data_IF_604385193558
#
_entry.id   IF_604385193558
#
_cell.length_a   1.000
_cell.length_b   1.000
_cell.length_c   1.000
_cell.angle_alpha   90.00
_cell.angle_beta   90.00
_cell.angle_gamma   90.00
#
_symmetry.space_group_name_H-M   'P 1'
#
loop_
_entity.id
_entity.type
_entity.pdbx_description
1 polymer ?
#
# COMPACT_ATOMS: atom_id res chain seq x y z
N UNK A 1 -11.37 -1.92 17.60
CA UNK A 1 -10.25 -2.03 18.12
C UNK A 1 -9.59 -3.19 17.51
N UNK A 2 -9.35 -4.13 16.61
CA UNK A 2 -9.50 -5.63 16.65
C UNK A 2 -9.73 -6.47 17.46
N UNK A 3 -10.84 -6.51 18.31
CA UNK A 3 -11.24 -7.57 19.24
C UNK A 3 -10.41 -7.22 21.03
N UNK A 4 -9.58 -6.19 21.18
CA UNK A 4 -8.72 -5.78 22.34
C UNK A 4 -9.52 -5.97 23.73
N UNK A 5 -11.29 -5.33 23.18
CA UNK A 5 -12.21 -5.22 24.24
C UNK A 5 -12.83 -6.56 24.42
N UNK A 6 -12.83 -7.03 23.40
CA UNK A 6 -14.50 -8.00 22.97
C UNK A 6 -13.71 -9.49 22.40
N UNK A 7 -12.64 -9.53 22.39
CA UNK A 7 -12.33 -11.03 22.05
C UNK A 7 -11.94 -11.80 23.14
N UNK A 8 -11.70 -12.05 24.30
CA UNK A 8 -11.21 -12.38 26.06
C UNK A 8 -12.96 -12.71 26.14
N UNK A 9 -13.88 -11.85 26.18
CA UNK A 9 -15.27 -12.34 26.50
C UNK A 9 -15.88 -12.94 25.71
N UNK A 10 -16.03 -12.74 24.60
CA UNK A 10 -16.80 -13.56 23.16
C UNK A 10 -16.23 -15.30 23.68
N UNK A 11 -14.75 -14.94 23.46
CA UNK A 11 -14.29 -16.31 23.66
C UNK A 11 -15.32 -16.89 25.19
N UNK A 12 -14.85 -16.55 25.98
CA UNK A 12 -15.67 -17.04 27.18
C UNK A 12 -17.41 -17.35 26.89
N UNK A 13 -17.86 -16.71 26.30
CA UNK A 13 -18.92 -16.68 25.88
C UNK A 13 -19.62 -18.22 25.01
N UNK A 14 -18.80 -18.33 24.11
CA UNK A 14 -18.30 -19.32 23.07
C UNK A 14 -17.99 -20.98 24.11
N UNK A 15 -17.35 -20.73 25.06
CA UNK A 15 -16.92 -21.80 25.67
C UNK A 15 -17.79 -22.06 26.62
N UNK A 16 -18.78 -21.54 27.15
CA UNK A 16 -20.10 -21.53 27.92
C UNK A 16 -21.23 -22.44 26.99
N UNK A 17 -21.38 -21.80 25.72
CA UNK A 17 -22.37 -22.60 25.16
C UNK A 17 -22.08 -24.10 24.61
N UNK A 18 -20.77 -24.16 24.61
CA UNK A 18 -20.02 -25.29 23.84
C UNK A 18 -19.48 -26.65 25.29
N UNK A 19 -19.73 -25.74 26.02
CA UNK A 19 -18.76 -26.96 27.46
C UNK A 19 -18.18 -27.33 27.37
N UNK A 20 -16.92 -26.19 26.64
CA UNK A 20 -14.92 -25.73 26.68
C UNK A 20 -14.58 -25.65 27.61
N UNK A 21 -13.28 -25.60 27.48
CA UNK A 21 -12.76 -24.25 28.00
C UNK A 21 -11.94 -23.64 27.43
N UNK A 22 -11.94 -22.17 27.66
CA UNK A 22 -10.89 -20.57 26.74
C UNK A 22 -10.09 -21.61 26.10
N UNK A 23 -9.17 -22.16 26.82
CA UNK A 23 -7.86 -22.74 25.51
C UNK A 23 -8.38 -23.76 24.17
N UNK A 24 -9.49 -24.70 25.08
CA UNK A 24 -10.16 -25.18 23.87
C UNK A 24 -10.86 -24.70 22.87
N UNK A 25 -11.64 -23.78 23.33
CA UNK A 25 -12.44 -22.77 22.30
C UNK A 25 -11.36 -21.92 20.81
N UNK A 26 -10.38 -21.55 21.87
CA UNK A 26 -8.98 -21.33 20.91
C UNK A 26 -9.67 -20.02 20.40
N UNK A 27 -7.94 -19.34 20.27
CA UNK A 27 -8.22 -17.76 19.98
C UNK A 27 -8.17 -17.96 18.69
N UNK A 28 -8.56 -16.57 17.59
CA UNK A 28 -8.60 -16.26 16.20
C UNK A 28 -7.17 -15.65 16.18
N UNK A 29 -6.53 -16.11 14.50
CA UNK A 29 -5.64 -15.75 14.16
C UNK A 29 -5.36 -13.87 14.24
N UNK A 30 -4.21 -13.55 15.04
CA UNK A 30 -3.62 -12.18 15.30
C UNK A 30 -2.87 -11.92 13.66
N UNK A 31 -3.56 -10.40 12.82
CA UNK A 31 -3.14 -10.17 11.88
C UNK A 31 -2.41 -8.80 12.23
N UNK A 32 -1.37 -8.07 11.67
CA UNK A 32 -1.06 -7.24 11.35
C UNK A 32 -1.96 -6.54 10.13
N UNK A 33 -2.09 -4.83 10.26
CA UNK A 33 -1.34 -4.04 11.53
C UNK A 33 -2.01 -4.15 12.85
N UNK A 34 -1.43 -4.13 14.00
CA UNK A 34 -1.85 -4.15 15.35
C UNK A 34 -3.38 -3.04 15.62
N UNK A 35 -2.80 -1.74 14.58
CA UNK A 35 -3.66 -0.43 15.11
C UNK A 35 -3.64 -0.25 13.83
N UNK A 36 -4.67 0.52 13.27
CA UNK A 36 -4.64 1.02 11.72
C UNK A 36 -3.62 2.15 11.93
N UNK A 37 -3.26 1.59 10.33
CA UNK A 37 -2.11 2.59 9.67
C UNK A 37 -2.72 3.57 8.33
N UNK A 38 -2.41 4.75 8.13
CA UNK A 38 -2.93 5.71 7.22
C UNK A 38 -2.46 4.99 5.86
N UNK A 39 -2.76 4.83 5.00
CA UNK A 39 -2.43 4.12 3.77
C UNK A 39 -1.11 4.95 2.66
N UNK A 40 -1.41 6.42 3.19
CA UNK A 40 -0.09 7.27 2.59
C UNK A 40 1.37 6.54 3.25
N UNK A 41 1.23 6.35 4.72
CA UNK A 41 2.43 6.29 4.86
C UNK A 41 3.34 4.96 4.71
N UNK A 42 2.31 4.03 4.26
CA UNK A 42 3.01 2.84 3.36
C UNK A 42 3.63 2.78 2.21
N UNK A 43 3.24 4.12 1.55
CA UNK A 43 3.77 4.34 0.48
C UNK A 43 5.14 5.03 0.57
N UNK A 44 5.33 5.37 1.28
CA UNK A 44 6.80 5.46 1.67
C UNK A 44 7.79 7.22 0.91
N UNK A 45 6.25 8.12 0.19
CA UNK A 45 6.83 8.94 -0.43
C UNK A 45 6.87 8.87 -1.85
N UNK A 46 6.46 7.47 -2.16
CA UNK A 46 6.42 7.13 -4.01
C UNK A 46 4.76 7.74 -4.27
N UNK A 47 4.88 9.28 -4.40
CA UNK A 47 3.95 9.98 -4.84
C UNK A 47 4.19 10.68 -5.75
N UNK A 48 3.59 11.09 -6.80
CA UNK A 48 3.14 11.60 -8.27
C UNK A 48 4.32 11.38 -8.98
N UNK A 49 5.78 12.79 -9.08
CA UNK A 49 6.73 12.28 -10.14
C UNK A 49 7.98 11.55 -9.39
N UNK A 50 7.52 11.02 -7.92
CA UNK A 50 8.52 10.25 -7.56
C UNK A 50 7.65 8.80 -7.56
N UNK A 51 6.37 8.68 -7.58
CA UNK A 51 5.96 7.02 -7.62
C UNK A 51 7.02 5.94 -8.08
N UNK A 52 7.80 6.32 -9.28
CA UNK A 52 8.54 5.90 -10.05
C UNK A 52 9.97 6.25 -10.55
N UNK A 53 11.09 5.55 -11.15
CA UNK A 53 11.71 6.47 -11.93
C UNK A 53 11.57 7.30 -13.14
N UNK A 54 11.76 8.28 -13.12
CA UNK A 54 11.45 9.15 -14.54
C UNK A 54 12.76 9.36 -14.97
N UNK A 55 13.34 8.43 -16.12
CA UNK A 55 14.30 8.79 -16.89
C UNK A 55 14.43 9.27 -17.59
N UNK A 56 14.93 9.94 -17.86
CA UNK A 56 15.58 11.52 -18.96
C UNK A 56 16.56 10.81 -20.25
N UNK A 57 16.72 11.23 -21.22
CA UNK A 57 18.21 10.64 -22.46
C UNK A 57 18.62 12.53 -22.38
N UNK A 58 19.87 12.00 -22.82
CA UNK A 58 20.44 13.44 -22.89
C UNK A 58 19.95 14.39 -23.98
N UNK A 59 19.65 14.07 -24.48
CA UNK A 59 18.85 14.95 -25.67
C UNK A 59 17.68 15.54 -24.88
N UNK A 60 17.13 15.19 -24.15
CA UNK A 60 15.46 15.68 -23.62
C UNK A 60 15.49 16.92 -23.61
N UNK A 61 16.60 17.82 -22.46
CA UNK A 61 16.29 19.38 -22.69
C UNK A 61 16.57 19.78 -24.42
N UNK A 62 17.10 19.33 -25.27
CA UNK A 62 17.42 20.12 -26.33
C UNK A 62 15.62 19.74 -26.92
N UNK A 63 15.16 18.51 -26.81
CA UNK A 63 13.97 17.99 -27.33
C UNK A 63 12.75 18.97 -27.02
N UNK A 64 12.80 19.57 -25.47
CA UNK A 64 11.86 20.17 -24.98
C UNK A 64 11.99 21.82 -25.53
N UNK A 65 13.29 22.17 -26.25
CA UNK A 65 13.60 23.23 -26.61
C UNK A 65 13.13 23.48 -28.55
N UNK A 66 12.67 22.27 -28.49
CA UNK A 66 12.26 22.24 -30.21
C UNK A 66 10.73 22.15 -29.91
N UNK A 67 10.19 21.71 -28.55
CA UNK A 67 9.03 21.49 -29.08
C UNK A 67 8.39 20.20 -29.03
N UNK A 68 9.12 19.34 -28.50
CA UNK A 68 9.09 17.93 -28.61
C UNK A 68 7.65 18.09 -27.49
N UNK A 69 6.65 16.83 -28.02
CA UNK A 69 5.61 15.88 -27.37
C UNK A 69 6.19 14.85 -26.58
N UNK A 70 5.99 14.34 -25.17
CA UNK A 70 6.62 13.16 -24.72
C UNK A 70 5.46 11.92 -24.14
N UNK A 71 5.82 11.01 -24.16
CA UNK A 71 5.65 9.76 -24.07
C UNK A 71 6.26 8.75 -22.77
N UNK A 72 5.64 8.46 -21.78
CA UNK A 72 6.53 7.42 -21.04
C UNK A 72 6.62 6.04 -21.91
N UNK A 73 7.59 5.62 -22.27
CA UNK A 73 7.97 3.97 -22.64
C UNK A 73 8.91 3.45 -21.62
N UNK A 74 8.12 2.48 -20.67
CA UNK A 74 8.82 2.30 -19.12
C UNK A 74 8.89 3.36 -17.95
N UNK A 75 10.24 3.14 -17.99
CA UNK A 75 10.48 4.25 -17.29
C UNK A 75 11.03 5.44 -17.58
N UNK A 76 11.66 5.59 -19.28
CA UNK A 76 12.63 6.34 -20.23
C UNK A 76 10.44 7.68 -20.23
N UNK A 77 11.17 8.61 -20.27
CA UNK A 77 10.34 9.85 -21.38
C UNK A 77 11.21 10.05 -22.86
N UNK A 78 10.20 9.70 -23.00
CA UNK A 78 11.07 9.53 -24.88
C UNK A 78 9.71 10.52 -25.63
N UNK A 79 10.47 11.82 -26.45
CA UNK A 79 9.63 12.22 -27.54
C UNK A 79 9.04 11.37 -28.60
N UNK A 80 7.76 11.67 -28.51
CA UNK A 80 6.71 10.88 -29.53
C UNK A 80 6.51 11.50 -30.81
N UNK A 81 6.90 13.21 -30.86
CA UNK A 81 6.93 13.86 -32.03
C UNK A 81 7.01 14.91 -31.90
N UNK A 82 7.66 15.70 -32.79
CA UNK A 82 7.83 17.23 -32.94
C UNK A 82 6.69 18.04 -33.70
N UNK A 83 5.96 18.81 -33.28
CA UNK A 83 5.26 19.64 -33.91
C UNK A 83 5.63 20.55 -35.05
#
# INVERSE_FOLDING_TARGET
DQGKTANVTGLAVMAELTGRTIPETGTTIFRPPYIPVTLSVLGGGDIGRHYRPRRLTPTNHWAEGQGAVFVEVGQWMRAQYFP
#
